data_IF_777942215981
#
_entry.id   IF_777942215981
#
_cell.length_a   1.000
_cell.length_b   1.000
_cell.length_c   1.000
_cell.angle_alpha   90.00
_cell.angle_beta   90.00
_cell.angle_gamma   90.00
#
_symmetry.space_group_name_H-M   'P 1'
#
loop_
_entity.id
_entity.type
_entity.pdbx_description
1 polymer ?
#
# COMPACT_ATOMS: atom_id res chain seq x y z
N UNK A 1 27.63 35.94 -45.74
CA UNK A 1 27.20 36.31 -44.29
C UNK A 1 26.41 35.18 -43.51
N UNK A 2 27.41 34.37 -43.12
CA UNK A 2 27.53 33.45 -42.67
C UNK A 2 26.49 32.80 -42.22
N UNK A 3 25.60 31.63 -42.25
CA UNK A 3 24.94 30.45 -41.01
C UNK A 3 25.25 30.22 -39.75
N UNK A 4 24.82 30.23 -38.53
CA UNK A 4 25.02 29.80 -37.23
C UNK A 4 24.20 28.58 -37.21
N UNK A 5 24.57 27.32 -36.96
CA UNK A 5 23.66 26.53 -36.76
C UNK A 5 23.98 26.47 -35.00
N UNK A 6 22.57 25.84 -33.99
CA UNK A 6 23.05 25.70 -32.48
C UNK A 6 22.52 24.34 -32.53
N UNK A 7 22.95 23.46 -32.02
CA UNK A 7 22.79 22.18 -31.98
C UNK A 7 22.09 22.15 -30.49
N UNK A 8 20.90 21.72 -30.34
CA UNK A 8 20.65 21.22 -28.92
C UNK A 8 21.02 19.80 -28.96
N UNK A 9 21.55 19.43 -28.11
CA UNK A 9 22.08 18.44 -27.53
C UNK A 9 22.64 18.83 -25.73
N UNK A 10 21.89 17.82 -25.45
CA UNK A 10 22.14 18.13 -23.78
C UNK A 10 20.74 18.62 -22.43
N UNK A 11 19.80 17.81 -23.34
CA UNK A 11 18.12 17.66 -21.78
C UNK A 11 18.27 16.26 -21.71
N UNK A 12 18.87 15.28 -21.37
CA UNK A 12 18.36 13.69 -20.88
C UNK A 12 19.13 13.49 -19.78
N UNK A 13 19.32 14.23 -18.60
CA UNK A 13 19.81 13.53 -17.52
C UNK A 13 19.68 14.71 -16.23
N UNK A 14 18.59 14.64 -15.81
CA UNK A 14 18.39 15.68 -14.29
C UNK A 14 16.47 15.05 -13.94
N UNK A 15 16.04 14.09 -14.03
CA UNK A 15 15.05 13.61 -13.97
C UNK A 15 14.99 12.68 -12.81
N UNK A 16 15.93 11.93 -12.34
CA UNK A 16 16.09 11.23 -11.43
C UNK A 16 16.51 11.01 -10.25
N UNK A 17 16.05 12.16 -9.46
CA UNK A 17 16.70 12.27 -8.11
C UNK A 17 15.65 13.44 -6.95
N UNK A 18 14.20 12.67 -7.31
CA UNK A 18 13.01 13.45 -6.19
C UNK A 18 11.95 12.46 -6.21
N UNK A 19 12.05 11.33 -5.53
CA UNK A 19 11.04 10.65 -5.48
C UNK A 19 11.84 9.67 -4.07
N UNK A 20 11.75 10.26 -2.91
CA UNK A 20 11.91 10.19 -1.15
C UNK A 20 11.88 10.86 -1.01
N UNK A 21 10.18 10.74 -0.39
CA UNK A 21 9.41 10.34 0.21
C UNK A 21 8.50 9.30 0.05
N UNK A 22 9.05 7.88 0.28
CA UNK A 22 8.14 7.08 0.07
C UNK A 22 8.99 6.34 1.16
N UNK A 23 8.79 6.42 2.87
CA UNK A 23 9.62 5.71 3.99
C UNK A 23 8.71 5.68 5.34
N UNK A 24 7.55 5.45 4.71
CA UNK A 24 6.68 4.95 5.80
C UNK A 24 6.58 3.39 5.59
N UNK A 25 6.88 2.82 4.81
CA UNK A 25 6.72 1.20 4.35
C UNK A 25 8.18 0.88 3.91
N UNK A 26 9.21 1.85 3.64
CA UNK A 26 10.61 0.74 3.24
C UNK A 26 11.40 1.09 4.38
N UNK A 27 10.79 1.69 5.50
CA UNK A 27 11.83 1.94 6.78
C UNK A 27 12.61 0.78 7.05
N UNK A 28 12.19 -1.15 6.45
CA UNK A 28 13.06 -1.95 6.92
C UNK A 28 13.74 -3.10 6.23
N UNK A 29 13.72 -2.31 4.31
CA UNK A 29 14.89 -2.81 3.62
C UNK A 29 16.25 -2.05 3.36
N UNK A 30 16.10 -1.31 4.01
CA UNK A 30 17.86 -0.41 3.55
C UNK A 30 18.84 -0.87 4.77
N UNK A 31 18.87 -1.95 5.35
CA UNK A 31 20.68 -2.55 5.59
C UNK A 31 20.78 -4.57 5.66
N UNK A 32 20.46 -4.47 4.85
CA UNK A 32 21.32 -5.78 4.16
C UNK A 32 22.16 -5.68 2.66
N UNK A 33 22.35 -5.16 2.13
CA UNK A 33 22.95 -5.27 1.11
C UNK A 33 24.19 -4.55 0.59
N UNK A 34 25.21 -3.95 1.55
CA UNK A 34 26.50 -3.60 0.93
C UNK A 34 27.80 -4.52 1.51
N UNK A 35 27.79 -6.23 1.20
CA UNK A 35 29.02 -6.76 0.73
C UNK A 35 28.80 -7.28 -0.26
N UNK A 36 29.39 -7.21 -1.19
CA UNK A 36 29.35 -8.02 -2.50
C UNK A 36 29.98 -9.64 -2.79
N UNK A 37 29.62 -10.09 -3.76
CA UNK A 37 30.12 -10.80 -4.90
C UNK A 37 29.37 -10.83 -5.93
N UNK A 38 30.12 -11.15 -7.52
CA UNK A 38 29.46 -11.35 -8.59
C UNK A 38 29.30 -12.72 -8.95
N UNK A 39 28.65 -12.99 -9.90
CA UNK A 39 28.24 -14.19 -9.89
C UNK A 39 29.31 -14.75 -10.84
N UNK A 40 29.52 -16.09 -10.43
CA UNK A 40 30.79 -16.76 -11.57
C UNK A 40 30.08 -18.42 -11.82
N UNK A 41 30.15 -18.88 -13.27
CA UNK A 41 29.60 -19.62 -13.77
C UNK A 41 30.38 -21.39 -13.31
N UNK A 42 29.55 -22.45 -12.99
CA UNK A 42 29.35 -23.83 -12.56
C UNK A 42 30.67 -24.19 -13.18
N UNK A 43 30.77 -25.57 -12.42
CA UNK A 43 32.13 -26.21 -12.02
C UNK A 43 32.48 -27.10 -12.80
N UNK A 44 34.55 -27.51 -12.81
CA UNK A 44 34.80 -28.31 -13.15
C UNK A 44 35.80 -28.91 -12.37
N UNK A 45 35.99 -30.29 -12.12
CA UNK A 45 37.01 -30.73 -10.58
C UNK A 45 38.20 -30.45 -11.01
N UNK A 46 38.76 -30.45 -9.88
CA UNK A 46 40.29 -31.12 -9.57
C UNK A 46 40.71 -30.83 -7.82
N UNK A 47 41.43 -32.21 -7.48
CA UNK A 47 41.70 -32.54 -6.18
C UNK A 47 43.24 -31.49 -5.56
N UNK A 48 43.24 -31.47 -4.62
CA UNK A 48 44.52 -31.17 -3.89
C UNK A 48 44.78 -30.56 -2.57
N UNK A 49 44.72 -31.04 -1.29
CA UNK A 49 45.10 -30.68 0.00
C UNK A 49 47.00 -30.84 -0.48
N UNK A 50 47.62 -30.17 0.86
CA UNK A 50 47.22 -29.24 2.29
C UNK A 50 48.05 -28.50 2.07
N UNK A 51 47.67 -27.06 3.57
CA UNK A 51 49.04 -26.15 4.27
C UNK A 51 49.86 -25.93 3.77
N UNK A 52 49.90 -24.23 4.36
CA UNK A 52 50.88 -23.54 5.12
C UNK A 52 50.09 -22.79 6.44
N UNK A 53 51.13 -22.55 7.47
CA UNK A 53 50.96 -21.83 8.69
C UNK A 53 51.38 -20.24 8.47
N UNK A 54 50.95 -19.53 9.04
CA UNK A 54 51.94 -18.07 9.58
C UNK A 54 50.94 -17.16 10.92
N UNK A 55 51.99 -17.49 11.29
CA UNK A 55 51.62 -16.59 13.11
C UNK A 55 51.30 -15.02 12.63
N UNK A 56 50.54 -14.28 13.35
CA UNK A 56 50.75 -13.28 13.85
C UNK A 56 50.73 -11.84 13.33
N UNK A 57 50.16 -10.59 13.15
CA UNK A 57 50.33 -9.23 14.24
C UNK A 57 48.67 -8.47 14.93
N UNK A 58 48.82 -8.83 15.97
CA UNK A 58 48.32 -7.92 16.63
C UNK A 58 48.84 -6.06 16.42
N UNK A 59 47.41 -5.63 15.89
CA UNK A 59 47.15 -3.80 15.96
C UNK A 59 45.46 -3.59 16.69
N UNK A 60 45.56 -2.84 17.45
CA UNK A 60 44.87 -2.25 18.27
C UNK A 60 43.74 -1.83 18.39
N UNK A 61 42.25 -2.03 18.95
CA UNK A 61 41.40 -1.38 18.68
C UNK A 61 41.27 0.45 18.84
N UNK A 62 40.93 1.25 18.65
CA UNK A 62 40.82 2.45 18.83
C UNK A 62 39.63 2.69 20.19
N UNK A 63 39.88 3.68 20.99
CA UNK A 63 39.31 3.79 22.54
C UNK A 63 38.04 4.81 22.00
N UNK A 64 37.47 5.01 22.53
CA UNK A 64 35.68 5.32 22.87
C UNK A 64 36.41 6.20 23.55
N UNK A 65 35.65 7.50 23.49
CA UNK A 65 35.62 8.54 24.23
C UNK A 65 34.02 9.15 24.28
N UNK A 66 33.59 9.95 25.63
CA UNK A 66 32.11 9.23 26.18
C UNK A 66 31.37 10.46 25.29
N UNK A 67 30.32 9.93 24.83
CA UNK A 67 29.17 10.98 24.36
C UNK A 67 28.29 11.57 25.47
N UNK A 68 28.26 13.04 26.10
CA UNK A 68 27.56 13.21 27.07
C UNK A 68 25.95 12.81 27.01
N UNK A 69 25.24 12.38 28.06
CA UNK A 69 23.86 12.48 28.23
C UNK A 69 23.60 14.06 28.49
N UNK A 70 22.79 14.01 27.01
CA UNK A 70 21.57 14.94 27.07
C UNK A 70 20.07 14.46 27.67
N UNK A 71 19.20 15.45 28.22
CA UNK A 71 18.10 14.69 28.85
C UNK A 71 17.04 14.28 27.68
N UNK A 72 16.43 13.17 28.36
CA UNK A 72 16.02 12.80 27.60
C UNK A 72 14.37 13.69 27.26
N UNK A 73 13.84 14.24 26.35
CA UNK A 73 12.60 14.59 26.63
C UNK A 73 11.16 13.65 26.60
N UNK A 74 10.38 14.39 27.60
CA UNK A 74 9.26 13.77 27.76
C UNK A 74 8.54 13.80 26.19
N UNK A 75 8.23 12.62 25.96
CA UNK A 75 6.89 12.33 24.54
C UNK A 75 5.89 11.66 25.41
N UNK A 76 4.79 12.97 26.54
CA UNK A 76 3.58 13.46 26.45
C UNK A 76 3.22 13.44 25.62
N UNK A 77 2.28 12.64 24.74
CA UNK A 77 1.13 12.55 23.83
C UNK A 77 1.36 14.11 23.58
N UNK A 78 1.28 14.70 21.82
CA UNK A 78 0.56 15.15 21.45
C UNK A 78 -0.48 14.99 20.90
N UNK A 79 -1.75 14.59 21.04
CA UNK A 79 -3.06 14.91 20.40
C UNK A 79 -1.96 15.85 19.36
N UNK A 80 -2.19 15.45 18.02
CA UNK A 80 -2.27 16.14 16.33
C UNK A 80 -2.03 17.80 16.76
N UNK A 81 -0.94 18.47 17.05
CA UNK A 81 -1.53 20.29 16.91
C UNK A 81 -1.78 20.25 15.59
N UNK A 82 -3.14 21.80 15.23
CA UNK A 82 -3.51 22.11 14.58
C UNK A 82 -2.26 22.22 13.58
N UNK A 83 -1.82 21.90 12.03
CA UNK A 83 -1.37 22.08 10.84
C UNK A 83 -0.93 23.64 11.18
N UNK A 84 0.10 24.43 11.70
CA UNK A 84 0.72 25.34 11.67
C UNK A 84 0.89 25.97 10.00
N UNK A 85 0.12 26.39 9.70
CA UNK A 85 -0.08 27.04 7.77
C UNK A 85 1.30 27.97 7.84
N UNK A 86 2.51 27.50 7.35
CA UNK A 86 3.56 28.01 6.80
C UNK A 86 2.78 29.52 6.36
N UNK A 87 3.24 30.59 7.04
CA UNK A 87 3.36 32.08 6.68
C UNK A 87 4.10 32.76 5.64
N UNK A 88 3.98 31.85 4.40
CA UNK A 88 4.10 32.41 3.12
C UNK A 88 3.36 32.31 2.05
N UNK A 89 2.19 33.15 1.27
CA UNK A 89 1.21 32.68 0.64
C UNK A 89 1.44 31.46 -0.63
N UNK A 90 1.52 30.49 -0.46
CA UNK A 90 1.94 29.04 -1.32
C UNK A 90 1.36 29.03 -2.42
N UNK A 91 1.96 28.89 -3.53
CA UNK A 91 0.89 29.03 -4.81
C UNK A 91 0.32 27.55 -4.47
N UNK A 92 -1.18 27.99 -4.46
CA UNK A 92 -2.60 26.89 -4.42
C UNK A 92 -2.71 25.58 -5.34
N UNK A 93 -2.30 24.43 -4.90
CA UNK A 93 -2.23 23.19 -5.99
C UNK A 93 -3.96 23.06 -6.56
N UNK A 94 -3.44 23.37 -7.76
CA UNK A 94 -4.73 23.26 -8.49
C UNK A 94 -5.73 21.70 -8.10
N UNK A 95 -7.12 21.89 -8.31
CA UNK A 95 -7.59 20.60 -7.74
C UNK A 95 -8.68 20.54 -9.33
N UNK A 96 -8.69 19.37 -9.27
CA UNK A 96 -9.52 18.75 -10.43
C UNK A 96 -11.21 19.13 -10.33
N UNK A 97 -12.28 19.06 -10.82
CA UNK A 97 -13.69 19.75 -11.39
C UNK A 97 -13.89 18.41 -10.79
N UNK A 98 -15.42 18.91 -9.69
CA UNK A 98 -16.36 17.40 -8.76
C UNK A 98 -17.30 17.08 -10.04
N UNK A 99 -17.07 17.43 -11.38
CA UNK A 99 -17.55 16.98 -12.35
C UNK A 99 -16.90 15.68 -12.41
N UNK A 100 -17.57 14.25 -13.00
CA UNK A 100 -17.15 13.28 -13.32
C UNK A 100 -16.28 13.35 -15.47
N UNK A 101 -14.76 13.04 -15.19
CA UNK A 101 -14.44 13.29 -16.82
C UNK A 101 -14.99 11.95 -17.30
N UNK A 102 -15.85 11.59 -16.99
CA UNK A 102 -16.68 9.80 -18.28
C UNK A 102 -18.07 9.77 -17.56
N UNK A 103 -18.44 9.35 -18.30
CA UNK A 103 -20.01 9.06 -18.58
C UNK A 103 -20.46 8.34 -17.06
N UNK A 104 -21.89 8.28 -16.44
CA UNK A 104 -21.78 7.28 -15.78
C UNK A 104 -22.84 6.27 -16.34
N UNK A 105 -21.69 4.52 -16.19
CA UNK A 105 -22.62 4.18 -17.02
C UNK A 105 -23.64 3.16 -16.08
N UNK A 106 -23.57 2.97 -14.64
CA UNK A 106 -23.64 2.55 -13.28
C UNK A 106 -24.14 3.13 -12.38
N UNK A 107 -25.19 2.82 -11.68
CA UNK A 107 -26.26 3.08 -10.33
C UNK A 107 -26.02 1.47 -9.54
N UNK A 108 -25.90 1.59 -8.36
CA UNK A 108 -25.89 0.84 -7.26
C UNK A 108 -26.40 1.55 -6.39
N UNK A 109 -27.69 0.61 -5.86
CA UNK A 109 -28.40 0.67 -4.74
C UNK A 109 -28.00 0.00 -3.37
N UNK A 110 -26.58 0.79 -2.43
CA UNK A 110 -26.30 -0.05 -1.59
C UNK A 110 -27.57 -0.24 -0.55
N UNK A 111 -28.80 0.55 -0.38
CA UNK A 111 -29.67 0.45 0.59
C UNK A 111 -30.23 -0.34 0.56
N UNK A 112 -30.12 -1.27 -0.22
CA UNK A 112 -30.92 -2.55 -0.50
C UNK A 112 -29.98 -3.80 -0.06
N UNK A 113 -28.87 -3.46 0.82
CA UNK A 113 -28.03 -4.82 1.66
C UNK A 113 -28.43 -4.13 3.15
N UNK A 114 -29.12 -2.92 3.56
CA UNK A 114 -29.35 -2.86 4.64
C UNK A 114 -30.25 -3.82 5.81
N UNK A 115 -29.69 -4.24 6.35
CA UNK A 115 -30.79 -5.27 7.51
C UNK A 115 -30.74 -7.00 7.24
N UNK A 116 -29.94 -6.84 5.65
CA UNK A 116 -30.00 -8.16 5.52
C UNK A 116 -29.36 -9.07 6.26
N UNK A 117 -30.15 -10.13 6.45
CA UNK A 117 -29.53 -11.38 7.95
C UNK A 117 -28.49 -12.18 7.19
N UNK A 118 -27.51 -12.05 7.71
CA UNK A 118 -26.26 -12.67 7.70
C UNK A 118 -26.31 -13.94 7.28
N UNK A 119 -27.61 -14.95 7.71
CA UNK A 119 -27.55 -16.30 6.74
C UNK A 119 -28.05 -16.64 5.23
N UNK A 120 -28.49 -15.28 4.97
CA UNK A 120 -29.51 -15.56 3.66
C UNK A 120 -28.07 -14.89 2.38
N UNK A 121 -26.98 -15.13 2.29
CA UNK A 121 -26.48 -14.40 1.20
C UNK A 121 -26.63 -13.00 1.29
N UNK A 122 -25.87 -12.15 2.80
CA UNK A 122 -26.24 -11.08 2.20
C UNK A 122 -25.61 -10.15 1.30
N UNK A 123 -24.25 -10.80 1.27
CA UNK A 123 -23.32 -9.87 0.27
C UNK A 123 -22.82 -10.40 -1.24
N UNK A 124 -24.39 -10.95 -1.73
CA UNK A 124 -24.60 -11.27 -2.54
C UNK A 124 -24.67 -10.00 -3.64
N UNK A 125 -23.77 -9.95 -4.88
CA UNK A 125 -23.12 -8.67 -5.62
C UNK A 125 -22.43 -7.73 -5.13
N UNK A 126 -21.95 -7.92 -4.24
CA UNK A 126 -20.48 -7.17 -3.53
C UNK A 126 -19.29 -7.81 -3.85
N UNK A 127 -18.34 -7.27 -4.21
CA UNK A 127 -16.96 -7.59 -4.48
C UNK A 127 -16.14 -7.57 -3.63
N UNK A 128 -15.40 -8.08 -3.13
CA UNK A 128 -14.50 -7.82 -2.47
C UNK A 128 -12.90 -8.16 -3.06
N UNK A 129 -11.84 -6.70 -3.02
CA UNK A 129 -10.42 -7.04 -3.37
C UNK A 129 -9.63 -7.19 -2.10
N UNK A 130 -9.08 -8.31 -1.75
CA UNK A 130 -7.85 -8.63 -1.09
C UNK A 130 -6.85 -8.42 -1.49
N UNK A 131 -5.71 -7.54 -1.11
CA UNK A 131 -4.75 -7.20 -1.42
C UNK A 131 -3.77 -8.47 -0.24
N UNK A 132 -3.06 -9.32 -0.22
CA UNK A 132 -2.17 -9.75 1.02
C UNK A 132 -0.75 -9.02 0.23
N UNK A 133 -0.17 -8.30 0.72
CA UNK A 133 1.01 -7.53 0.83
C UNK A 133 2.04 -8.67 0.58
N UNK A 134 3.04 -7.88 -0.12
CA UNK A 134 4.36 -8.27 -0.16
C UNK A 134 4.39 -9.51 -1.10
N UNK A 135 5.31 -10.93 -1.02
CA UNK A 135 4.92 -11.91 -2.14
C UNK A 135 6.25 -12.00 -2.99
N UNK A 136 6.87 -13.33 -3.36
CA UNK A 136 8.21 -13.50 -3.76
C UNK A 136 9.17 -13.37 -3.54
N UNK A 137 9.78 -12.62 -4.31
CA UNK A 137 11.46 -11.79 -3.91
C UNK A 137 11.00 -11.17 -2.48
N UNK A 138 10.21 -10.34 -2.43
CA UNK A 138 9.50 -9.47 -1.05
C UNK A 138 9.08 -10.41 -0.08
N UNK A 139 9.77 -10.31 1.16
CA UNK A 139 9.17 -10.97 2.63
C UNK A 139 8.58 -10.47 2.91
N UNK A 140 8.02 -8.71 3.14
CA UNK A 140 8.16 -8.03 4.15
C UNK A 140 8.86 -7.80 5.22
N UNK A 141 8.58 -7.55 6.46
CA UNK A 141 8.79 -7.65 7.59
C UNK A 141 8.73 -9.56 7.98
N UNK A 142 9.74 -9.89 9.04
CA UNK A 142 9.84 -11.52 9.66
C UNK A 142 10.89 -11.17 10.46
N UNK A 143 10.31 -12.55 11.23
CA UNK A 143 11.41 -12.86 12.68
C UNK A 143 12.00 -13.95 12.20
N UNK A 144 13.12 -13.92 13.00
CA UNK A 144 13.98 -13.08 13.46
C UNK A 144 14.50 -11.87 12.86
N UNK A 145 14.93 -10.57 13.11
CA UNK A 145 15.37 -9.83 12.23
C UNK A 145 16.48 -9.48 11.45
N UNK A 146 16.57 -9.63 10.38
CA UNK A 146 17.84 -9.62 9.59
C UNK A 146 18.97 -10.74 9.02
N UNK A 147 17.68 -11.75 9.69
CA UNK A 147 18.57 -12.99 9.10
C UNK A 147 17.57 -13.50 7.62
N UNK A 148 18.33 -14.56 6.88
CA UNK A 148 18.13 -14.76 5.57
C UNK A 148 17.30 -16.20 5.81
N UNK A 149 16.93 -16.90 6.66
CA UNK A 149 16.10 -17.82 6.96
C UNK A 149 15.71 -17.46 8.48
N UNK A 150 14.05 -16.52 8.35
CA UNK A 150 12.83 -16.26 9.03
C UNK A 150 12.19 -17.17 9.53
N UNK A 151 12.10 -17.52 10.94
CA UNK A 151 10.63 -18.58 11.07
C UNK A 151 9.19 -17.87 10.64
N UNK A 152 8.73 -16.80 10.61
CA UNK A 152 7.80 -16.03 10.50
C UNK A 152 8.26 -14.86 9.32
N UNK A 153 7.36 -14.88 8.20
CA UNK A 153 7.47 -13.83 7.02
C UNK A 153 6.07 -13.20 7.17
N UNK A 154 5.90 -11.83 6.64
CA UNK A 154 5.06 -10.93 6.58
C UNK A 154 4.05 -12.00 5.57
N UNK A 155 4.62 -11.91 4.66
CA UNK A 155 4.08 -12.20 3.07
C UNK A 155 3.33 -13.67 3.41
N UNK A 156 3.54 -14.72 3.98
CA UNK A 156 3.06 -16.25 4.11
C UNK A 156 1.74 -15.97 5.83
N UNK A 157 1.52 -15.01 6.10
CA UNK A 157 1.16 -14.46 7.13
C UNK A 157 -0.17 -13.88 6.62
N UNK A 158 0.31 -12.74 6.07
CA UNK A 158 -0.93 -12.04 5.09
C UNK A 158 -1.49 -12.53 3.91
N UNK A 159 -1.04 -13.82 3.59
CA UNK A 159 -1.65 -14.88 2.57
C UNK A 159 -2.60 -15.53 3.38
N UNK A 160 -2.03 -16.27 4.30
CA UNK A 160 -2.93 -16.88 4.90
C UNK A 160 -4.51 -15.97 5.65
N UNK A 161 -4.05 -15.08 5.88
CA UNK A 161 -5.11 -14.28 6.32
C UNK A 161 -6.11 -13.80 5.69
N UNK A 162 -5.53 -13.37 4.24
CA UNK A 162 -6.37 -13.11 2.99
C UNK A 162 -7.13 -13.96 2.60
N UNK A 163 -6.50 -15.59 2.33
CA UNK A 163 -7.23 -17.15 1.93
C UNK A 163 -8.43 -17.01 3.23
N UNK A 164 -8.25 -17.12 4.26
CA UNK A 164 -9.09 -16.94 5.25
C UNK A 164 -10.41 -16.06 5.09
N UNK A 165 -10.16 -14.66 4.65
CA UNK A 165 -11.31 -13.80 5.11
C UNK A 165 -11.67 -14.14 3.12
N UNK A 166 -11.36 -14.81 2.52
CA UNK A 166 -11.94 -15.06 0.90
C UNK A 166 -12.83 -16.04 1.23
N UNK A 167 -12.50 -17.32 2.17
CA UNK A 167 -13.29 -18.42 2.28
C UNK A 167 -14.61 -17.79 3.23
N UNK A 168 -14.56 -16.90 4.54
CA UNK A 168 -15.62 -16.14 4.82
C UNK A 168 -16.26 -15.58 4.22
N UNK A 169 -16.03 -14.70 3.63
CA UNK A 169 -16.68 -13.37 2.78
C UNK A 169 -17.85 -14.47 1.41
N UNK A 170 -17.12 -15.20 0.73
CA UNK A 170 -17.64 -16.20 -0.24
C UNK A 170 -18.73 -17.04 0.78
N UNK A 171 -18.91 -17.26 1.59
CA UNK A 171 -19.61 -18.14 2.41
C UNK A 171 -21.31 -16.85 2.82
N UNK A 172 -20.45 -15.61 2.23
CA UNK A 172 -21.55 -15.03 2.71
C UNK A 172 -22.24 -14.24 1.51
N UNK A 173 -21.55 -14.99 0.52
CA UNK A 173 -22.19 -14.96 -0.96
C UNK A 173 -21.20 -13.49 -1.34
N UNK A 174 -20.31 -13.01 -0.93
CA UNK A 174 -19.39 -11.92 -1.95
C UNK A 174 -18.82 -12.79 -3.13
N UNK A 175 -18.62 -11.92 -4.23
CA UNK A 175 -17.63 -11.70 -5.07
C UNK A 175 -16.51 -11.86 -4.22
N UNK A 176 -14.99 -12.76 -4.08
CA UNK A 176 -13.61 -12.00 -3.78
C UNK A 176 -12.55 -12.43 -4.55
N UNK A 177 -12.24 -11.28 -4.85
CA UNK A 177 -10.87 -11.04 -5.84
C UNK A 177 -9.67 -11.09 -5.06
N UNK A 178 -8.45 -11.92 -5.11
CA UNK A 178 -7.38 -12.07 -4.45
C UNK A 178 -6.29 -11.30 -5.21
N UNK A 179 -5.76 -10.34 -5.30
CA UNK A 179 -4.42 -9.82 -5.92
C UNK A 179 -3.32 -10.78 -6.78
N UNK A 180 -3.23 -11.32 -5.17
CA UNK A 180 -1.84 -12.83 -4.97
C UNK A 180 -2.85 -13.87 -4.70
N UNK A 181 -2.92 -14.70 -5.32
CA UNK A 181 -3.27 -16.50 -4.53
C UNK A 181 -2.11 -17.12 -3.88
N UNK A 182 -0.98 -16.58 -4.15
CA UNK A 182 0.10 -17.83 -3.92
C UNK A 182 1.38 -16.68 -3.74
N UNK A 183 2.22 -16.97 -3.50
CA UNK A 183 3.75 -16.71 -3.26
C UNK A 183 4.35 -15.81 -4.39
N UNK A 184 3.63 -14.83 -5.52
CA UNK A 184 4.16 -14.28 -6.05
C UNK A 184 4.38 -12.82 -5.94
N UNK A 185 5.03 -12.26 -6.47
CA UNK A 185 5.59 -10.75 -5.93
C UNK A 185 4.52 -10.03 -6.79
N UNK A 186 3.83 -8.96 -6.38
CA UNK A 186 3.05 -7.53 -6.81
C UNK A 186 4.08 -6.12 -6.34
N UNK A 187 4.52 -5.55 -7.42
CA UNK A 187 4.77 -4.26 -6.98
C UNK A 187 3.49 -3.06 -6.58
N UNK A 188 4.10 -2.53 -5.77
CA UNK A 188 2.90 -1.03 -5.11
C UNK A 188 2.17 -0.52 -6.18
N UNK A 189 2.83 -0.52 -7.81
CA UNK A 189 1.52 0.20 -8.27
C UNK A 189 1.21 -0.65 -9.29
N UNK A 190 1.67 -1.94 -9.52
CA UNK A 190 0.62 -3.10 -10.57
C UNK A 190 -0.56 -3.93 -9.41
N UNK A 191 -0.46 -3.65 -8.22
CA UNK A 191 -1.56 -3.53 -6.77
C UNK A 191 -3.11 -2.44 -7.72
N UNK A 192 -2.91 -1.31 -7.41
CA UNK A 192 -4.01 -0.79 -8.11
C UNK A 192 -4.40 -0.88 -9.73
N UNK A 193 -2.98 -1.36 -10.53
CA UNK A 193 -3.20 -1.16 -12.24
C UNK A 193 -4.11 -2.60 -12.09
N UNK A 194 -3.69 -3.51 -11.51
CA UNK A 194 -4.89 -4.55 -11.72
C UNK A 194 -6.18 -4.44 -11.33
N UNK A 195 -6.61 -3.56 -10.03
CA UNK A 195 -7.89 -3.14 -9.93
C UNK A 195 -8.82 -2.33 -10.93
N UNK A 196 -7.86 -1.24 -11.73
CA UNK A 196 -8.30 -0.24 -12.36
C UNK A 196 -8.27 -1.18 -14.00
N UNK A 197 -8.17 -2.08 -13.95
CA UNK A 197 -7.59 -2.93 -15.34
C UNK A 197 -9.23 -3.70 -15.60
N UNK A 198 -9.53 -4.26 -14.34
CA UNK A 198 -11.09 -5.34 -14.00
C UNK A 198 -11.74 -3.95 -14.01
N UNK A 199 -11.55 -3.25 -13.50
CA UNK A 199 -12.84 -2.31 -13.62
C UNK A 199 -12.91 -1.52 -14.59
N UNK A 200 -12.18 -1.20 -15.38
CA UNK A 200 -11.94 -0.41 -16.96
C UNK A 200 -13.00 -1.38 -17.70
N UNK A 201 -12.25 -2.46 -17.71
CA UNK A 201 -13.18 -3.67 -18.40
C UNK A 201 -14.52 -4.09 -18.44
N UNK A 202 -15.38 -3.62 -17.13
CA UNK A 202 -16.33 -4.53 -16.79
C UNK A 202 -17.10 -2.68 -17.38
N UNK A 203 -16.60 -1.33 -17.04
CA UNK A 203 -16.94 -0.51 -17.45
C UNK A 203 -17.21 -0.31 -19.19
N UNK A 204 -15.95 -1.20 -19.94
CA UNK A 204 -16.52 -0.84 -21.51
C UNK A 204 -17.22 -1.66 -21.49
N UNK A 205 -17.57 -2.85 -21.05
CA UNK A 205 -18.63 -3.69 -21.23
C UNK A 205 -20.00 -2.82 -21.16
N UNK A 206 -20.37 -2.20 -20.68
CA UNK A 206 -21.25 -1.40 -20.26
C UNK A 206 -21.57 -0.11 -21.26
N UNK A 207 -20.44 0.72 -21.79
CA UNK A 207 -20.29 1.61 -22.64
C UNK A 207 -20.38 1.59 -23.94
N UNK A 208 -20.45 -0.23 -24.47
CA UNK A 208 -20.41 -0.58 -25.78
C UNK A 208 -21.51 -0.58 -26.10
N UNK A 209 -22.71 -0.30 -25.02
CA UNK A 209 -24.41 0.21 -25.35
C UNK A 209 -24.51 1.28 -25.86
N UNK A 210 -23.94 2.33 -25.63
CA UNK A 210 -23.94 3.66 -25.85
C UNK A 210 -23.39 4.17 -27.23
N UNK A 211 -23.87 5.00 -27.52
CA UNK A 211 -23.82 5.56 -29.25
C UNK A 211 -22.68 6.34 -29.11
N UNK A 212 -21.46 7.23 -27.82
CA UNK A 212 -20.86 7.85 -27.80
C UNK A 212 -19.24 6.72 -28.05
N UNK A 213 -19.50 5.75 -27.68
CA UNK A 213 -17.97 4.95 -28.47
C UNK A 213 -16.88 4.58 -27.29
N UNK A 214 -16.21 3.98 -27.32
CA UNK A 214 -14.91 3.60 -26.24
C UNK A 214 -13.72 4.55 -26.61
N UNK A 215 -13.75 5.07 -27.98
CA UNK A 215 -12.61 6.23 -28.33
C UNK A 215 -11.88 6.27 -27.85
N UNK A 216 -12.17 7.56 -26.75
CA UNK A 216 -11.58 8.29 -25.97
C UNK A 216 -10.70 7.18 -25.11
N UNK A 217 -11.51 6.15 -23.77
CA UNK A 217 -10.71 5.34 -22.88
C UNK A 217 -9.95 4.67 -23.58
N UNK A 218 -9.99 3.62 -25.20
CA UNK A 218 -9.33 3.02 -25.18
C UNK A 218 -7.87 2.95 -24.83
N UNK A 219 -7.24 4.00 -24.88
CA UNK A 219 -5.66 4.40 -24.47
C UNK A 219 -5.68 3.82 -22.78
N UNK A 220 -6.42 3.81 -21.91
CA UNK A 220 -6.30 3.57 -20.45
C UNK A 220 -6.12 2.04 -20.13
N UNK A 221 -6.39 1.44 -20.85
CA UNK A 221 -5.83 -0.21 -21.09
C UNK A 221 -4.78 -0.63 -21.37
N UNK A 222 -3.95 -0.09 -22.15
CA UNK A 222 -2.37 -0.22 -22.62
C UNK A 222 -1.57 0.31 -21.59
N UNK A 223 -1.63 1.70 -21.07
CA UNK A 223 -1.30 2.22 -19.93
C UNK A 223 -1.07 1.49 -18.63
N UNK A 224 -2.63 1.04 -18.40
CA UNK A 224 -2.65 -0.09 -16.98
C UNK A 224 -1.54 -0.98 -17.04
N UNK A 225 -1.86 -2.16 -18.32
CA UNK A 225 -0.91 -3.23 -18.71
C UNK A 225 0.25 -2.65 -18.82
N UNK A 226 1.06 -1.78 -19.31
CA UNK A 226 2.39 -1.48 -19.23
C UNK A 226 2.90 -1.35 -17.74
N UNK A 227 1.98 -0.90 -16.63
CA UNK A 227 2.46 -1.34 -15.04
C UNK A 227 2.82 -2.75 -14.37
N UNK A 228 1.36 -2.82 -15.06
CA UNK A 228 1.10 -4.76 -14.71
C UNK A 228 2.01 -5.49 -15.42
N UNK A 229 2.72 -5.53 -16.59
CA UNK A 229 3.44 -6.34 -17.46
C UNK A 229 5.11 -5.89 -17.07
N UNK A 230 4.82 -3.77 -16.12
CA UNK A 230 6.39 -4.12 -15.44
C UNK A 230 6.50 -4.62 -14.15
N UNK A 231 5.71 -4.82 -13.42
CA UNK A 231 5.88 -5.00 -12.03
C UNK A 231 7.08 -4.76 -11.49
N UNK A 232 7.20 -3.20 -11.28
CA UNK A 232 7.89 -2.70 -10.89
C UNK A 232 8.35 -1.96 -9.78
N UNK A 233 8.10 -1.51 -8.89
CA UNK A 233 7.96 -0.40 -7.54
C UNK A 233 8.94 1.00 -7.85
N UNK A 234 9.65 0.83 -8.86
CA UNK A 234 10.19 2.16 -9.56
C UNK A 234 9.39 2.62 -10.89
N UNK A 235 8.38 1.97 -11.17
CA UNK A 235 7.86 2.29 -12.43
C UNK A 235 6.29 2.70 -12.02
N UNK A 236 5.60 3.30 -11.84
CA UNK A 236 4.21 3.65 -11.76
C UNK A 236 3.69 3.96 -13.12
N UNK A 237 4.43 4.21 -13.87
CA UNK A 237 3.43 4.44 -15.47
C UNK A 237 2.45 5.80 -15.52
N UNK A 238 0.90 5.84 -15.56
CA UNK A 238 0.13 6.63 -15.22
C UNK A 238 -0.47 6.86 -13.47
N UNK A 239 0.25 6.37 -12.50
CA UNK A 239 0.19 5.65 -11.18
C UNK A 239 1.58 6.55 -10.50
N UNK A 240 1.52 7.32 -9.86
CA UNK A 240 2.34 7.94 -9.14
C UNK A 240 2.86 9.00 -9.52
N UNK A 241 3.77 9.90 -8.43
CA UNK A 241 3.81 11.37 -8.27
C UNK A 241 2.75 12.38 -7.98
N UNK A 242 3.32 13.63 -7.45
CA UNK A 242 2.61 14.65 -6.92
C UNK A 242 1.43 14.96 -8.00
N UNK A 243 0.22 14.69 -7.57
CA UNK A 243 -1.05 15.58 -8.28
C UNK A 243 -1.28 14.15 -9.01
N UNK A 244 -2.94 14.26 -9.51
CA UNK A 244 -3.50 13.46 -10.44
C UNK A 244 -3.61 13.64 -12.20
N UNK A 245 -2.69 12.76 -12.77
CA UNK A 245 -2.83 12.87 -14.44
C UNK A 245 -3.78 12.76 -14.93
N UNK A 246 -4.74 13.28 -15.88
CA UNK A 246 -5.76 13.45 -16.26
C UNK A 246 -5.99 11.53 -16.85
N UNK A 247 -5.30 10.82 -17.56
CA UNK A 247 -5.44 9.37 -17.66
C UNK A 247 -5.46 8.76 -16.42
N UNK A 248 -4.75 9.16 -15.21
CA UNK A 248 -5.45 8.41 -13.95
C UNK A 248 -6.70 9.12 -13.48
N UNK A 249 -7.06 10.31 -13.31
CA UNK A 249 -8.36 10.38 -13.14
C UNK A 249 -9.40 10.01 -13.38
N UNK A 250 -9.50 10.09 -14.93
CA UNK A 250 -10.74 8.88 -15.78
C UNK A 250 -10.37 7.91 -15.34
N UNK A 251 -9.12 6.86 -15.05
CA UNK A 251 -9.48 6.01 -14.21
C UNK A 251 -10.08 5.84 -12.70
N UNK A 252 -9.71 6.86 -11.87
CA UNK A 252 -10.37 7.09 -10.55
C UNK A 252 -12.02 7.22 -10.77
N UNK A 253 -12.28 8.24 -11.69
CA UNK A 253 -13.49 8.33 -11.69
C UNK A 253 -14.79 7.25 -12.89
N UNK A 254 -14.00 6.04 -13.12
CA UNK A 254 -14.48 4.96 -13.46
C UNK A 254 -14.92 4.24 -12.16
N UNK A 255 -13.62 4.07 -11.72
CA UNK A 255 -13.55 3.31 -10.38
C UNK A 255 -14.78 3.87 -8.90
N UNK A 256 -14.65 5.35 -9.11
CA UNK A 256 -16.18 6.02 -8.46
C UNK A 256 -17.27 5.47 -8.44
N UNK A 257 -17.82 4.46 -9.72
CA UNK A 257 -18.97 3.94 -10.05
C UNK A 257 -19.14 2.56 -9.35
N UNK A 258 -18.53 2.23 -8.50
CA UNK A 258 -18.23 0.71 -8.42
C UNK A 258 -18.27 0.51 -6.57
N UNK A 259 -19.34 1.44 -5.79
CA UNK A 259 -19.38 1.32 -4.40
C UNK A 259 -19.70 -0.03 -3.66
N UNK A 260 -20.13 -0.68 -4.79
CA UNK A 260 -20.54 -2.14 -4.42
C UNK A 260 -18.80 -3.29 -4.65
N UNK A 261 -17.66 -2.35 -4.61
CA UNK A 261 -16.50 -2.56 -4.46
C UNK A 261 -15.60 -1.92 -3.54
N UNK A 262 -14.97 -3.19 -2.58
CA UNK A 262 -14.25 -2.57 -1.61
C UNK A 262 -12.83 -3.06 -1.81
N UNK A 263 -11.84 -2.22 -1.32
CA UNK A 263 -10.49 -2.71 -1.64
C UNK A 263 -10.07 -3.36 -0.05
N UNK A 264 -9.14 -4.19 0.58
CA UNK A 264 -8.55 -3.94 1.85
C UNK A 264 -7.18 -4.96 1.86
N UNK A 265 -5.91 -4.16 2.02
CA UNK A 265 -4.69 -4.28 1.80
C UNK A 265 -4.52 -5.29 3.12
N UNK A 266 -3.74 -5.94 3.17
CA UNK A 266 -3.02 -6.85 5.00
C UNK A 266 -1.76 -7.06 4.10
N UNK A 267 -1.23 -6.49 5.67
CA UNK A 267 -0.09 -6.16 6.25
C UNK A 267 0.56 -6.72 7.53
N UNK A 268 1.79 -6.62 8.35
CA UNK A 268 2.43 -6.73 9.16
C UNK A 268 3.04 -5.97 9.36
N UNK A 269 3.45 -4.62 10.76
CA UNK A 269 4.08 -3.82 11.11
C UNK A 269 5.40 -4.85 11.53
N UNK A 270 6.63 -3.75 11.46
CA UNK A 270 7.92 -4.25 11.99
C UNK A 270 8.01 -2.95 12.72
N UNK A 271 9.05 -2.92 14.22
CA UNK A 271 9.53 -1.99 14.82
C UNK A 271 10.75 -2.33 15.53
N UNK A 272 12.11 -2.80 14.83
CA UNK A 272 13.47 -3.47 15.18
C UNK A 272 13.90 -2.68 16.47
N UNK A 273 13.69 -1.38 16.49
CA UNK A 273 14.04 -0.79 17.36
C UNK A 273 13.45 -0.23 18.40
N UNK A 274 12.20 -0.56 18.41
CA UNK A 274 11.26 -0.05 19.64
C UNK A 274 10.42 -1.74 19.45
N UNK A 275 10.99 -2.73 20.36
CA UNK A 275 10.16 -3.87 20.53
C UNK A 275 9.15 -3.91 21.48
N UNK A 276 8.77 -3.20 22.11
CA UNK A 276 7.69 -2.79 22.76
C UNK A 276 6.47 -2.04 22.26
N UNK A 277 6.81 -2.02 20.65
CA UNK A 277 5.17 -1.59 19.97
C UNK A 277 4.61 -2.40 19.49
N UNK A 278 3.93 -2.68 19.82
CA UNK A 278 2.77 -3.83 19.54
C UNK A 278 1.43 -3.04 19.38
N UNK A 279 0.33 -4.38 18.52
CA UNK A 279 -1.09 -3.94 18.49
C UNK A 279 -1.05 -4.15 17.00
N UNK A 280 -2.81 -4.27 16.82
CA UNK A 280 -3.27 -3.66 15.33
C UNK A 280 -3.22 -2.12 15.06
N UNK A 281 -3.03 -1.92 13.99
CA UNK A 281 -3.52 -0.73 13.30
C UNK A 281 -4.18 -0.77 11.80
N UNK A 282 -5.16 0.47 12.09
CA UNK A 282 -5.83 0.33 10.18
C UNK A 282 -5.40 1.44 9.58
N UNK A 283 -4.73 1.63 8.61
CA UNK A 283 -4.83 2.48 7.61
C UNK A 283 -5.59 2.58 6.75
N UNK A 284 -6.12 4.36 6.52
CA UNK A 284 -7.02 4.72 5.65
C UNK A 284 -6.23 5.99 4.59
N UNK A 285 -7.18 6.59 3.59
CA UNK A 285 -6.29 7.67 2.57
C UNK A 285 -7.24 8.59 3.12
N UNK A 286 -7.38 9.57 3.57
CA UNK A 286 -8.68 10.69 2.85
C UNK A 286 -7.75 11.60 1.72
N UNK A 287 -8.88 12.59 1.26
CA UNK A 287 -8.30 13.72 0.44
C UNK A 287 -7.63 14.68 0.84
N UNK A 288 -7.87 15.04 2.37
CA UNK A 288 -6.70 15.58 2.73
C UNK A 288 -5.19 15.54 3.75
N UNK A 289 -5.13 14.15 3.89
CA UNK A 289 -3.71 13.65 3.52
C UNK A 289 -3.07 13.64 2.33
N UNK A 290 -3.62 13.52 1.46
CA UNK A 290 -3.21 13.75 0.28
C UNK A 290 -2.91 15.10 0.00
N UNK A 291 -3.73 15.90 -0.14
CA UNK A 291 -3.47 17.26 -0.49
C UNK A 291 -2.81 17.55 0.76
N UNK A 292 -2.27 17.22 1.81
CA UNK A 292 -0.98 17.93 2.62
C UNK A 292 0.24 17.56 2.13
N UNK A 293 0.24 16.16 1.87
CA UNK A 293 1.64 15.38 1.28
C UNK A 293 1.82 15.95 -0.12
N UNK A 294 1.19 15.93 -1.06
CA UNK A 294 1.16 16.14 -2.18
C UNK A 294 1.67 17.94 -2.00
N UNK A 295 1.30 18.91 -1.66
CA UNK A 295 1.76 20.04 -0.95
C UNK A 295 3.48 20.36 -0.75
N UNK A 296 3.34 19.13 0.25
CA UNK A 296 5.11 19.11 0.71
C UNK A 296 6.07 18.61 -0.44
N UNK A 297 5.24 17.79 -1.20
CA UNK A 297 6.18 17.22 -1.94
C UNK A 297 6.50 18.52 -3.58
N UNK A 298 5.26 18.80 -3.91
CA UNK A 298 5.53 20.45 -4.81
C UNK A 298 6.05 21.57 -4.22
N UNK A 299 6.43 21.63 -3.05
CA UNK A 299 7.69 22.77 -2.74
C UNK A 299 9.12 22.43 -3.37
N UNK A 300 8.84 20.99 -3.67
CA UNK A 300 10.23 20.86 -4.36
C UNK A 300 10.43 21.17 -5.86
N UNK A 301 9.85 21.04 -6.39
CA UNK A 301 8.91 21.58 -8.00
C UNK A 301 8.73 22.27 -8.64
N UNK A 302 8.59 22.84 -9.31
CA UNK A 302 8.22 24.41 -10.46
C UNK A 302 6.47 24.26 -10.68
N UNK A 303 5.99 25.11 -10.20
CA UNK A 303 4.82 25.05 -9.98
C UNK A 303 3.72 24.67 -11.26
N UNK A 304 4.86 24.99 -12.33
CA UNK A 304 4.74 24.28 -14.07
C UNK A 304 4.34 23.04 -14.38
N UNK A 305 4.81 22.35 -13.28
CA UNK A 305 5.02 21.03 -13.32
C UNK A 305 4.40 20.24 -12.06
N UNK A 306 3.60 20.89 -12.02
CA UNK A 306 2.04 20.18 -10.37
C UNK A 306 1.14 19.84 -11.45
N UNK A 307 0.75 18.81 -11.37
CA UNK A 307 -0.84 18.13 -11.50
C UNK A 307 -1.60 18.33 -10.40
N UNK A 308 -3.06 18.51 -10.97
CA UNK A 308 -3.94 19.02 -9.96
C UNK A 308 -4.36 17.13 -9.10
N UNK A 309 -4.90 17.76 -7.18
CA UNK A 309 -4.74 17.14 -7.07
C UNK A 309 -6.13 16.64 -7.01
N UNK A 310 -6.32 15.04 -7.18
CA UNK A 310 -8.00 14.79 -7.13
C UNK A 310 -8.66 14.51 -5.59
N UNK A 311 -9.27 14.99 -5.33
CA UNK A 311 -10.40 15.34 -3.86
C UNK A 311 -11.72 14.65 -3.85
N UNK A 312 -11.76 13.48 -4.75
CA UNK A 312 -13.22 12.93 -4.94
C UNK A 312 -13.58 11.03 -4.39
N UNK A 313 -12.28 11.17 -3.58
CA UNK A 313 -12.51 9.50 -2.49
C UNK A 313 -13.42 9.91 -1.54
N UNK A 314 -14.14 8.68 -1.47
CA UNK A 314 -14.92 8.67 -0.34
C UNK A 314 -14.53 8.29 1.03
N UNK A 315 -13.95 9.62 1.48
CA UNK A 315 -13.06 10.05 2.93
C UNK A 315 -13.95 8.79 3.86
N UNK A 316 -15.28 9.48 3.66
CA UNK A 316 -16.49 9.14 5.32
C UNK A 316 -16.25 7.17 4.76
N UNK A 317 -16.69 6.79 3.93
CA UNK A 317 -16.35 5.30 3.36
C UNK A 317 -15.13 4.38 3.94
N UNK A 318 -14.15 5.34 4.04
CA UNK A 318 -12.47 4.61 3.72
C UNK A 318 -12.37 4.99 5.61
N UNK A 319 -12.81 5.40 5.96
CA UNK A 319 -12.79 5.80 7.46
C UNK A 319 -13.72 4.96 8.33
N UNK A 320 -14.83 4.65 7.99
CA UNK A 320 -15.95 3.70 8.28
C UNK A 320 -15.02 2.37 7.96
N UNK A 321 -14.91 2.00 7.13
CA UNK A 321 -14.54 0.60 6.75
C UNK A 321 -13.10 0.76 7.82
N UNK A 322 -12.15 1.26 7.96
CA UNK A 322 -10.68 1.35 8.77
C UNK A 322 -11.22 0.79 10.37
N UNK A 323 -12.66 1.86 10.90
CA UNK A 323 -13.07 1.58 12.05
C UNK A 323 -13.66 0.18 12.06
N UNK A 324 -14.91 -0.38 11.55
CA UNK A 324 -15.40 -1.53 11.35
C UNK A 324 -14.58 -2.84 11.74
N UNK A 325 -13.25 -2.73 10.40
CA UNK A 325 -12.17 -3.54 10.55
C UNK A 325 -11.32 -3.87 12.17
N UNK A 326 -10.82 -2.53 12.36
CA UNK A 326 -10.44 -2.42 13.43
C UNK A 326 -11.34 -3.43 15.13
N UNK A 327 -12.79 -2.22 14.95
CA UNK A 327 -13.59 -3.22 15.33
C UNK A 327 -13.70 -4.82 16.15
N UNK A 328 -13.84 -5.31 14.58
CA UNK A 328 -14.53 -6.43 14.27
C UNK A 328 -13.40 -7.64 14.98
N UNK A 329 -11.91 -7.25 14.42
CA UNK A 329 -10.33 -7.97 14.33
C UNK A 329 -10.39 -7.65 16.09
N UNK A 330 -10.82 -7.26 16.98
CA UNK A 330 -10.51 -6.60 18.30
C UNK A 330 -11.45 -7.25 19.11
N UNK A 331 -12.42 -7.35 18.60
CA UNK A 331 -13.73 -8.51 19.19
C UNK A 331 -13.17 -9.58 19.38
N UNK A 332 -12.61 -10.39 17.39
CA UNK A 332 -12.76 -11.59 17.30
C UNK A 332 -11.06 -11.94 18.05
N UNK A 333 -10.06 -11.44 18.35
CA UNK A 333 -8.95 -11.33 18.30
C UNK A 333 -8.26 -10.66 19.53
N UNK A 334 -8.46 -10.13 20.54
CA UNK A 334 -8.52 -9.26 21.47
C UNK A 334 -7.11 -8.86 21.70
N UNK A 335 -6.30 -9.26 21.62
CA UNK A 335 -4.75 -9.48 22.19
C UNK A 335 -4.40 -8.51 20.96
N UNK A 336 -4.87 -8.23 20.28
CA UNK A 336 -4.16 -7.32 19.59
C UNK A 336 -4.56 -5.59 19.89
N UNK A 337 -5.79 -5.69 20.45
CA UNK A 337 -6.41 -4.58 20.79
C UNK A 337 -6.21 -3.66 21.44
N UNK A 338 -4.78 -3.19 22.40
CA UNK A 338 -4.39 -2.88 23.50
C UNK A 338 -2.62 -2.53 22.80
N UNK A 339 -2.93 -2.19 21.62
CA UNK A 339 -1.44 -1.36 21.29
C UNK A 339 -1.02 -0.33 22.04
N UNK A 340 0.51 -0.11 21.41
CA UNK A 340 0.90 1.31 21.92
C UNK A 340 1.20 2.32 21.16
N UNK A 341 0.28 2.27 19.27
CA UNK A 341 -0.02 3.74 18.65
C UNK A 341 -1.53 3.34 18.47
N UNK A 342 -1.48 4.48 17.20
CA UNK A 342 -2.96 4.98 17.48
C UNK A 342 -3.39 3.97 16.65
N UNK A 343 -4.71 3.42 16.78
CA UNK A 343 -5.57 2.21 16.24
C UNK A 343 -6.10 2.51 14.92
N UNK A 344 -6.50 3.51 14.47
CA UNK A 344 -7.12 4.05 12.86
C UNK A 344 -5.89 5.41 12.36
N UNK A 345 -5.14 5.68 11.62
CA UNK A 345 -4.43 6.11 11.35
C UNK A 345 -4.82 6.40 9.29
N UNK A 346 -4.92 7.60 9.55
CA UNK A 346 -5.22 9.06 8.17
C UNK A 346 -3.16 8.85 7.21
N UNK A 347 -3.08 7.84 6.14
CA UNK A 347 -1.95 7.89 6.17
C UNK A 347 -1.85 7.88 4.25
N UNK A 348 -1.02 8.84 3.69
CA UNK A 348 -0.93 8.68 2.28
C UNK A 348 -0.32 7.09 1.47
N UNK A 349 -0.61 6.28 1.54
CA UNK A 349 -0.10 4.61 0.93
C UNK A 349 -0.28 5.17 -0.17
N UNK A 350 0.36 4.30 -1.29
CA UNK A 350 0.22 4.42 -3.06
C UNK A 350 -0.89 3.43 -3.02
N UNK A 351 -0.81 2.32 -2.44
CA UNK A 351 -2.03 1.32 -2.46
C UNK A 351 -3.23 1.60 -2.07
N UNK A 352 -3.63 3.01 -1.22
CA UNK A 352 -4.86 3.27 -1.20
C UNK A 352 -5.37 4.84 -1.72
N UNK A 353 -3.88 5.66 -2.35
CA UNK A 353 -4.30 6.47 -2.96
C UNK A 353 -4.38 6.23 -4.57
N UNK A 354 -3.52 5.85 -5.27
CA UNK A 354 -3.50 4.94 -7.04
C UNK A 354 -4.44 4.62 -6.96
N UNK A 355 -6.28 4.52 -6.51
CA UNK A 355 -7.01 3.89 -6.76
C UNK A 355 -8.64 4.82 -6.04
N UNK A 356 -9.50 4.42 -6.45
CA UNK A 356 -10.82 5.31 -5.92
C UNK A 356 -12.06 4.45 -5.43
N UNK A 357 -11.76 3.04 -5.37
CA UNK A 357 -12.39 2.37 -4.36
C UNK A 357 -12.42 2.99 -3.41
N UNK A 358 -13.72 2.31 -2.31
CA UNK A 358 -13.48 2.71 -0.68
C UNK A 358 -12.46 1.40 -0.35
N UNK A 359 -11.58 1.84 0.39
CA UNK A 359 -10.15 1.28 0.88
C UNK A 359 -9.79 1.30 2.30
N UNK A 360 -9.31 0.36 2.64
CA UNK A 360 -8.39 0.59 3.66
C UNK A 360 -7.12 -0.94 4.08
N UNK A 361 -6.00 -0.45 4.89
CA UNK A 361 -4.86 -1.47 5.17
C UNK A 361 -4.85 -1.73 6.50
N UNK A 362 -4.57 -3.05 6.55
CA UNK A 362 -4.50 -3.88 8.08
C UNK A 362 -3.21 -3.97 7.84
N UNK A 363 -2.86 -3.20 9.20
CA UNK A 363 -1.58 -3.79 9.94
C UNK A 363 -1.67 -4.58 11.02
N UNK A 364 -1.73 -5.75 11.00
CA UNK A 364 -2.17 -6.87 11.78
C UNK A 364 -1.03 -6.86 13.34
N UNK A 365 -0.44 -6.53 13.39
CA UNK A 365 0.50 -6.48 14.49
C UNK A 365 1.69 -6.33 14.13
N UNK A 366 2.41 -6.39 15.51
CA UNK A 366 4.56 -6.22 14.71
C UNK A 366 4.89 -7.37 15.01
N UNK A 367 5.71 -8.25 13.99
CA UNK A 367 5.80 -9.49 13.87
C UNK A 367 7.53 -9.25 14.75
N UNK A 368 7.97 -8.02 15.13
CA UNK A 368 9.07 -7.96 16.19
C UNK A 368 8.57 -7.82 17.41
N UNK A 369 7.29 -7.54 18.37
CA UNK A 369 6.76 -7.87 19.05
C UNK A 369 6.25 -9.11 19.19
N UNK A 370 7.02 -9.34 20.56
CA UNK A 370 6.62 -11.31 20.95
C UNK A 370 4.97 -11.66 21.22
N UNK A 371 4.65 -10.88 21.64
CA UNK A 371 2.73 -10.90 21.88
C UNK A 371 2.21 -11.16 20.56
N UNK A 372 2.66 -9.96 19.79
CA UNK A 372 1.55 -10.31 18.48
C UNK A 372 2.21 -11.31 17.47
N UNK A 373 3.79 -11.14 17.65
CA UNK A 373 4.00 -12.48 16.92
C UNK A 373 3.30 -13.86 17.08
N UNK A 374 3.18 -13.99 18.54
CA UNK A 374 2.61 -15.48 19.39
C UNK A 374 1.22 -15.66 18.83
N UNK A 375 0.31 -14.60 18.25
CA UNK A 375 -0.56 -14.43 17.46
C UNK A 375 -0.64 -14.54 16.48
N UNK A 376 -0.06 -14.18 15.48
CA UNK A 376 0.41 -14.04 14.01
C UNK A 376 1.08 -15.74 13.58
N UNK A 377 1.10 -16.53 14.44
CA UNK A 377 2.00 -17.58 14.12
C UNK A 377 0.99 -18.75 14.64
N UNK A 378 -0.45 -18.54 14.99
CA UNK A 378 -1.48 -19.45 15.12
C UNK A 378 -2.47 -19.56 14.39
N UNK A 379 -2.32 -20.49 13.83
CA UNK A 379 -2.84 -20.73 12.50
C UNK A 379 -4.56 -20.56 13.02
N UNK A 380 -5.31 -20.77 13.62
CA UNK A 380 -6.97 -20.24 14.85
C UNK A 380 -6.76 -19.14 14.56
N UNK A 381 -5.86 -17.97 15.06
CA UNK A 381 -5.84 -16.85 14.67
C UNK A 381 -5.61 -16.35 13.68
N UNK A 382 -4.70 -16.59 13.06
CA UNK A 382 -5.22 -16.43 11.32
C UNK A 382 -6.60 -16.72 10.86
N UNK A 383 -7.25 -17.90 11.32
CA UNK A 383 -8.38 -18.45 10.56
C UNK A 383 -9.45 -16.90 10.94
N UNK A 384 -9.38 -16.65 12.55
CA UNK A 384 -10.89 -15.71 13.42
C UNK A 384 -10.20 -14.22 12.90
N UNK A 385 -8.93 -14.02 12.56
CA UNK A 385 -8.79 -12.92 11.76
C UNK A 385 -9.59 -12.50 10.13
N UNK A 386 -9.21 -13.55 9.78
CA UNK A 386 -9.89 -13.87 8.17
C UNK A 386 -11.78 -13.65 8.82
N UNK A 387 -11.89 -14.32 9.34
CA UNK A 387 -13.64 -14.10 9.88
C UNK A 387 -14.07 -12.73 10.40
N UNK A 388 -12.92 -11.92 11.21
CA UNK A 388 -13.32 -10.75 11.42
C UNK A 388 -13.27 -9.65 10.36
N UNK A 389 -12.41 -9.49 9.60
CA UNK A 389 -12.56 -9.13 7.88
C UNK A 389 -13.69 -9.06 7.40
N UNK A 390 -14.21 -10.23 7.01
CA UNK A 390 -16.01 -10.94 6.84
C UNK A 390 -16.77 -9.89 7.92
N UNK A 391 -16.37 -10.21 8.77
CA UNK A 391 -17.59 -9.44 9.95
C UNK A 391 -17.71 -7.86 9.70
N UNK A 392 -16.62 -7.33 9.74
CA UNK A 392 -16.47 -5.86 9.25
C UNK A 392 -16.99 -5.77 7.56
N UNK A 393 -16.93 -6.48 6.77
CA UNK A 393 -17.35 -5.89 5.32
C UNK A 393 -18.77 -6.19 5.13
N UNK A 394 -19.23 -7.34 5.88
CA UNK A 394 -20.95 -7.76 6.52
C UNK A 394 -21.66 -6.35 6.85
N UNK A 395 -20.39 -5.79 8.39
CA UNK A 395 -21.17 -4.71 8.72
C UNK A 395 -21.29 -3.51 8.25
N UNK A 396 -20.20 -3.43 7.31
CA UNK A 396 -20.06 -2.27 6.66
C UNK A 396 -21.62 -1.78 5.49
N UNK A 397 -22.12 -3.10 4.84
CA UNK A 397 -22.89 -2.88 3.67
C UNK A 397 -24.14 -3.18 4.32
N UNK A 398 -24.31 -3.95 5.32
CA UNK A 398 -26.24 -4.79 5.97
C UNK A 398 -26.21 -3.79 7.57
N UNK A 399 -25.03 -3.07 7.94
CA UNK A 399 -25.81 -2.62 9.35
C UNK A 399 -25.34 -0.59 9.25
N UNK A 400 -25.60 -0.17 9.85
CA UNK A 400 -25.93 1.31 10.03
C UNK A 400 -24.56 1.82 10.60
#
# INVERSE_FOLDING_TARGET
>A
MGETRHSSSGVKRSRMLVSIILLASLAVILINQISGAKPNPRPTDTTGTPSVTTQGSQTAAPTASPATSAPIRDLSIQTAAPLREPGAAQPEMMRWPASSSVETVRTVDLAAYLGKSRSDKPLEGITVVLDPGHGGIDSGCGWPVGVRDQDIMEKDVVLSVAQSASQALRTLGANVILLREDDTFLSIFERPALVGSMLLEDFTRHTQSSELGIGPLARLTPLLDSIVSANDDLFGGVMGGSGTREDLKQIMDIERQYPDWLLISIHCNAAADYPDVHGLQVYYTSSAVILHDERIECQSLPSSDWEPSYQYYDDGGRMRLASLLYDSIVSEVPALGQGTSAPLVDQDFAVLREQNLVSAMLELGFLTNESDRSVLESASSLERLGDAVADAVYSYYCMR
#
